data_IF_396724420033
#
_entry.id   IF_396724420033
#
_cell.length_a   1.000
_cell.length_b   1.000
_cell.length_c   1.000
_cell.angle_alpha   90.00
_cell.angle_beta   90.00
_cell.angle_gamma   90.00
#
_symmetry.space_group_name_H-M   'P 1'
#
loop_
_entity.id
_entity.type
_entity.pdbx_description
1 polymer ?
#
# COMPACT_ATOMS: atom_id res chain seq x y z
N UNK A 1 21.51 2.37 -9.94
CA UNK A 1 21.16 1.86 -8.87
C UNK A 1 19.65 2.54 -8.71
N UNK A 2 18.15 1.90 -9.20
CA UNK A 2 17.10 2.40 -8.84
C UNK A 2 16.74 2.07 -7.80
N UNK A 3 16.68 2.58 -6.58
CA UNK A 3 16.39 2.32 -4.84
C UNK A 3 14.57 2.13 -5.49
N UNK A 4 13.57 1.15 -5.25
CA UNK A 4 11.91 1.08 -6.00
C UNK A 4 11.69 0.32 -4.69
N UNK A 5 11.56 0.89 -3.67
CA UNK A 5 10.29 0.42 -2.22
C UNK A 5 9.51 -0.33 -2.60
N UNK A 6 8.76 -1.58 -2.22
CA UNK A 6 8.01 -2.46 -2.70
C UNK A 6 7.24 -2.54 -1.20
N UNK A 7 5.70 -2.31 -1.20
CA UNK A 7 5.10 -2.11 -0.10
C UNK A 7 4.06 -3.69 -0.34
N UNK A 8 4.18 -4.58 0.74
CA UNK A 8 3.35 -5.80 0.64
C UNK A 8 2.12 -5.57 0.80
N UNK A 9 1.35 -5.63 -0.13
CA UNK A 9 -0.12 -5.64 -0.20
C UNK A 9 -0.69 -6.77 0.62
N UNK A 10 -1.25 -6.91 1.63
CA UNK A 10 -1.78 -7.99 2.44
C UNK A 10 -3.25 -8.09 2.68
N UNK A 11 -3.84 -9.10 3.13
CA UNK A 11 -5.13 -9.69 2.96
C UNK A 11 -5.79 -9.35 4.14
N UNK A 12 -5.23 -8.76 5.19
CA UNK A 12 -5.64 -8.70 6.58
C UNK A 12 -4.67 -7.34 7.09
N UNK A 13 -5.87 -6.43 8.03
CA UNK A 13 -4.93 -5.39 8.84
C UNK A 13 -3.90 -6.26 9.90
N UNK A 14 -3.08 -6.92 9.57
CA UNK A 14 -2.33 -7.35 10.50
C UNK A 14 -1.34 -7.83 9.88
N UNK A 15 0.31 -8.16 10.60
CA UNK A 15 2.01 -8.20 10.21
C UNK A 15 2.11 -10.03 9.57
N UNK A 16 1.33 -10.91 10.40
CA UNK A 16 0.98 -12.33 10.09
C UNK A 16 0.02 -12.96 9.10
N UNK A 17 -0.87 -11.92 8.33
CA UNK A 17 -1.56 -12.13 7.42
C UNK A 17 -0.93 -12.32 6.03
N UNK A 18 -0.98 -13.11 5.15
CA UNK A 18 0.00 -13.05 3.77
C UNK A 18 -0.58 -12.10 2.62
N UNK A 19 0.65 -11.55 2.18
CA UNK A 19 0.92 -10.90 0.89
C UNK A 19 0.32 -11.15 -0.22
N UNK A 20 -0.93 -10.84 -0.41
CA UNK A 20 -1.55 -10.86 -1.84
C UNK A 20 -0.81 -10.20 -2.65
N UNK A 21 0.34 -9.51 -2.60
CA UNK A 21 1.23 -9.08 -3.47
C UNK A 21 2.05 -7.96 -2.82
N UNK A 22 2.72 -7.16 -3.88
CA UNK A 22 3.60 -6.32 -3.44
C UNK A 22 2.93 -5.04 -4.87
N UNK A 23 3.16 -4.00 -3.83
CA UNK A 23 3.18 -2.44 -4.77
C UNK A 23 4.33 -1.98 -4.93
N UNK A 24 4.83 -1.50 -6.15
CA UNK A 24 6.19 -0.86 -6.32
C UNK A 24 5.75 0.66 -5.28
N UNK A 25 6.57 1.18 -5.10
CA UNK A 25 6.77 2.57 -4.68
C UNK A 25 6.31 3.82 -5.63
N UNK A 26 5.49 4.71 -5.68
CA UNK A 26 4.83 5.36 -6.88
C UNK A 26 3.38 4.64 -7.69
N UNK A 27 3.20 3.68 -6.57
CA UNK A 27 1.79 3.19 -7.05
C UNK A 27 0.45 4.21 -6.54
N UNK A 28 -0.10 4.79 -7.39
CA UNK A 28 -0.99 5.23 -6.54
C UNK A 28 -2.45 4.10 -6.55
N UNK A 29 -3.04 4.63 -4.78
CA UNK A 29 -3.67 3.75 -4.44
C UNK A 29 -4.86 4.53 -4.13
N UNK A 30 -5.72 3.78 -4.00
CA UNK A 30 -7.37 4.81 -3.09
C UNK A 30 -7.78 4.16 -1.64
N UNK A 31 -7.77 4.84 -0.74
CA UNK A 31 -7.63 4.56 0.60
C UNK A 31 -9.44 3.77 1.13
N UNK A 32 -9.83 2.74 0.99
CA UNK A 32 -11.19 2.65 1.36
C UNK A 32 -11.46 2.25 2.78
N UNK A 33 -10.81 2.15 3.47
CA UNK A 33 -11.35 2.01 5.04
C UNK A 33 -9.25 2.42 5.54
N UNK A 34 -9.45 2.40 7.19
CA UNK A 34 -8.59 2.89 8.51
C UNK A 34 -8.81 2.17 9.13
N UNK A 35 -7.92 0.98 9.35
CA UNK A 35 -7.88 0.40 10.41
C UNK A 35 -6.98 -0.24 11.40
N UNK A 36 -6.70 0.77 12.88
CA UNK A 36 -5.68 0.82 13.67
C UNK A 36 -4.37 1.47 12.90
N UNK A 37 -3.30 0.31 12.80
CA UNK A 37 -2.10 1.09 11.99
C UNK A 37 -2.35 0.73 10.42
N UNK A 38 -2.92 0.07 9.64
CA UNK A 38 -3.69 -0.33 8.37
C UNK A 38 -4.48 0.54 7.73
N UNK A 39 -4.60 0.48 6.60
CA UNK A 39 -5.17 1.04 5.63
C UNK A 39 -5.51 -0.24 4.18
N UNK A 40 -6.82 0.18 4.00
CA UNK A 40 -7.42 -0.77 3.22
C UNK A 40 -7.45 -0.57 1.79
N UNK A 41 -6.37 -0.70 0.53
CA UNK A 41 -6.28 0.05 -0.31
C UNK A 41 -6.98 -0.51 -1.45
N UNK A 42 -7.34 0.52 -2.40
CA UNK A 42 -7.37 -0.93 -3.96
C UNK A 42 -6.27 -0.01 -4.74
N UNK A 43 -5.63 -0.77 -5.50
CA UNK A 43 -4.87 -0.60 -6.77
C UNK A 43 -5.79 -0.54 -7.75
N UNK A 44 -5.06 1.00 -8.92
CA UNK A 44 -5.48 0.76 -10.42
C UNK A 44 -5.74 -0.60 -11.02
N UNK A 45 -5.06 -1.48 -10.81
CA UNK A 45 -5.16 -3.03 -10.98
C UNK A 45 -6.57 -3.30 -10.78
N UNK A 46 -7.51 -2.88 -9.83
CA UNK A 46 -8.72 -3.69 -9.22
C UNK A 46 -8.29 -4.58 -7.84
N UNK A 47 -7.27 -4.64 -7.43
CA UNK A 47 -6.86 -5.60 -6.24
C UNK A 47 -6.58 -4.66 -5.17
N UNK A 48 -7.56 -5.08 -4.44
CA UNK A 48 -7.87 -4.71 -2.96
C UNK A 48 -7.14 -5.31 -1.51
N UNK A 49 -6.52 -4.66 -0.71
CA UNK A 49 -5.78 -5.40 0.38
C UNK A 49 -5.06 -4.61 1.19
N UNK A 50 -4.89 -4.67 2.27
CA UNK A 50 -4.50 -3.92 3.47
C UNK A 50 -2.71 -3.96 3.20
N UNK A 51 -2.04 -2.70 3.44
CA UNK A 51 -1.35 -1.91 4.07
C UNK A 51 -0.89 -0.95 5.08
N UNK A 52 0.28 -0.70 5.55
CA UNK A 52 0.68 0.30 6.90
C UNK A 52 0.50 1.39 6.14
N UNK A 53 -0.57 2.44 6.85
CA UNK A 53 -0.75 3.97 6.71
C UNK A 53 0.51 4.01 6.62
N UNK A 54 1.57 4.14 7.75
CA UNK A 54 2.73 5.04 7.73
C UNK A 54 3.60 4.94 6.41
N UNK A 55 3.23 4.19 5.22
CA UNK A 55 3.89 4.01 4.02
C UNK A 55 3.03 4.98 3.42
N UNK A 56 1.65 5.07 3.42
CA UNK A 56 0.81 6.40 2.58
C UNK A 56 1.08 7.36 2.48
N UNK A 57 1.54 8.04 1.78
CA UNK A 57 1.42 9.82 1.35
C UNK A 57 0.02 9.94 0.56
N UNK A 58 -0.58 11.13 1.07
CA UNK A 58 -1.64 11.97 0.07
C UNK A 58 -1.17 12.98 -0.87
N UNK A 59 -0.11 13.14 -0.53
CA UNK A 59 0.66 13.66 -1.58
C UNK A 59 1.64 13.08 -1.84
N UNK A 60 1.58 13.31 -4.02
CA UNK A 60 2.40 12.48 -5.02
C UNK A 60 4.15 12.62 -4.36
N UNK A 61 4.86 12.09 -4.19
CA UNK A 61 5.82 12.10 -3.61
C UNK A 61 6.30 12.86 -4.64
N UNK A 62 7.60 13.99 -4.18
CA UNK A 62 7.56 15.09 -5.52
C UNK A 62 9.05 14.19 -5.90
N UNK A 63 8.89 13.85 -7.06
CA UNK A 63 9.87 13.81 -8.34
C UNK A 63 11.26 14.90 -7.78
N UNK A 64 12.33 14.39 -7.18
CA UNK A 64 13.25 15.57 -7.94
C UNK A 64 13.93 15.53 -8.54
#
# INVERSE_FOLDING_TARGET
VTDRLYLSLRSGPSAGQPSLGLLPSDTRVEVLETEGKWAKVTAENGRTGWVMQRYLVKDVPKSV
#
